data_IF_470972508062
#
_entry.id   IF_470972508062
#
_cell.length_a   1.000
_cell.length_b   1.000
_cell.length_c   1.000
_cell.angle_alpha   90.00
_cell.angle_beta   90.00
_cell.angle_gamma   90.00
#
_symmetry.space_group_name_H-M   'P 1'
#
loop_
_entity.id
_entity.type
_entity.pdbx_description
1 polymer ?
#
# COMPACT_ATOMS: atom_id res chain seq x y z
N UNK A 1 -17.87 -13.89 -9.96
CA UNK A 1 -16.84 -14.93 -10.42
C UNK A 1 -15.39 -13.95 -9.86
N UNK A 2 -15.41 -13.45 -8.89
CA UNK A 2 -14.13 -12.70 -8.52
C UNK A 2 -14.20 -13.90 -6.97
N UNK A 3 -15.23 -14.11 -5.79
CA UNK A 3 -14.63 -15.19 -4.82
C UNK A 3 -14.22 -16.09 -5.43
N UNK A 4 -14.65 -16.99 -6.27
CA UNK A 4 -13.92 -18.45 -6.56
C UNK A 4 -12.41 -18.14 -6.81
N UNK A 5 -12.44 -17.23 -7.27
CA UNK A 5 -10.61 -16.70 -7.66
C UNK A 5 -9.76 -16.35 -6.92
N UNK A 6 -10.04 -15.74 -6.00
CA UNK A 6 -9.41 -15.24 -4.54
C UNK A 6 -9.18 -16.64 -3.87
N UNK A 7 -10.67 -17.11 -3.79
CA UNK A 7 -10.47 -18.65 -2.82
C UNK A 7 -9.29 -19.90 -3.36
N UNK A 8 -9.43 -19.75 -5.14
CA UNK A 8 -8.50 -20.46 -5.58
C UNK A 8 -6.83 -19.75 -5.32
N UNK A 9 -6.73 -18.27 -5.35
CA UNK A 9 -5.23 -17.92 -4.74
C UNK A 9 -4.63 -17.93 -3.88
N UNK A 10 -5.57 -17.57 -3.12
CA UNK A 10 -5.27 -17.72 -1.62
C UNK A 10 -4.04 -18.50 -0.69
N UNK A 11 -4.36 -19.77 -0.98
CA UNK A 11 -3.25 -20.66 -0.41
C UNK A 11 -1.29 -20.18 -0.92
N UNK A 12 -1.56 -19.90 -1.82
CA UNK A 12 -0.17 -19.27 -2.13
C UNK A 12 0.00 -18.34 -1.96
N UNK A 13 -0.58 -16.92 -1.49
CA UNK A 13 -0.95 -15.66 -0.93
C UNK A 13 -0.53 -15.82 0.51
N UNK A 14 -1.54 -16.48 1.07
CA UNK A 14 -1.31 -16.77 2.83
C UNK A 14 0.26 -17.85 3.04
N UNK A 15 1.02 -17.59 2.52
CA UNK A 15 2.23 -18.03 2.76
C UNK A 15 3.14 -17.23 3.82
N UNK A 16 3.66 -18.44 5.43
CA UNK A 16 4.53 -17.62 6.55
C UNK A 16 5.70 -18.06 5.90
N UNK A 17 6.05 -17.96 4.29
CA UNK A 17 7.56 -17.83 3.91
C UNK A 17 7.62 -16.33 3.33
N UNK A 18 9.12 -15.66 3.99
CA UNK A 18 9.52 -14.57 3.48
C UNK A 18 9.77 -15.07 1.70
N UNK A 19 10.63 -15.89 1.82
CA UNK A 19 11.01 -16.01 0.31
C UNK A 19 9.86 -16.01 -0.75
N UNK A 20 9.09 -16.69 -0.59
CA UNK A 20 7.69 -16.87 -1.26
C UNK A 20 7.05 -15.50 -1.85
N UNK A 21 6.77 -14.59 -0.45
CA UNK A 21 6.45 -13.40 -0.60
C UNK A 21 7.33 -12.34 -1.37
N UNK A 22 8.78 -12.32 -1.16
CA UNK A 22 9.72 -11.82 -2.23
C UNK A 22 9.97 -11.97 -3.52
N UNK A 23 9.65 -13.15 -3.49
CA UNK A 23 9.59 -13.63 -4.94
C UNK A 23 8.54 -13.76 -5.91
N UNK A 24 7.14 -12.95 -5.35
CA UNK A 24 6.10 -12.46 -5.67
C UNK A 24 5.95 -11.08 -6.07
N UNK A 25 6.64 -10.44 -5.35
CA UNK A 25 7.06 -8.98 -5.81
C UNK A 25 8.81 -8.71 -6.83
N UNK A 26 9.19 -10.05 -7.34
CA UNK A 26 9.81 -9.64 -8.42
C UNK A 26 9.65 -8.87 -9.42
N UNK A 27 10.47 -7.95 -10.17
CA UNK A 27 9.93 -7.32 -11.24
C UNK A 27 9.21 -5.97 -10.70
N UNK A 28 8.56 -5.77 -9.48
CA UNK A 28 7.42 -5.01 -8.70
C UNK A 28 8.54 -3.55 -7.93
N UNK A 29 9.77 -4.00 -7.48
CA UNK A 29 10.00 -3.26 -6.69
C UNK A 29 11.55 -3.05 -7.38
N UNK A 30 11.95 -1.71 -7.20
CA UNK A 30 12.37 -0.34 -7.66
C UNK A 30 13.97 -0.98 -6.51
N UNK A 31 15.36 -0.53 -7.06
CA UNK A 31 16.34 -0.20 -6.13
C UNK A 31 16.13 0.05 -4.99
N UNK A 32 15.29 1.08 -4.63
CA UNK A 32 15.20 1.63 -3.60
C UNK A 32 14.29 1.05 -2.64
N UNK A 33 12.99 0.21 -3.13
CA UNK A 33 12.65 -0.99 -2.51
C UNK A 33 13.39 -2.21 -1.69
N UNK A 34 14.37 -2.77 -3.10
CA UNK A 34 15.23 -3.50 -2.38
C UNK A 34 16.46 -3.43 -1.88
N UNK A 35 16.40 -1.74 -1.55
CA UNK A 35 17.52 -1.92 0.06
C UNK A 35 16.79 -1.35 1.02
N UNK A 36 15.22 -1.12 1.14
CA UNK A 36 14.57 -1.17 2.14
C UNK A 36 13.77 -2.14 2.85
N UNK A 37 13.83 -3.64 1.55
CA UNK A 37 13.71 -4.36 1.99
C UNK A 37 14.51 -5.43 3.01
N UNK A 38 14.40 -5.44 4.48
CA UNK A 38 15.26 -6.03 5.89
C UNK A 38 14.91 -7.23 5.12
N UNK A 39 15.33 -8.43 6.12
CA UNK A 39 15.02 -9.73 7.12
C UNK A 39 13.67 -9.77 7.84
N UNK A 40 13.85 -8.59 8.63
CA UNK A 40 12.66 -8.16 9.40
C UNK A 40 11.51 -7.75 8.61
N UNK A 41 11.71 -7.17 7.75
CA UNK A 41 9.94 -6.54 7.15
C UNK A 41 10.16 -7.57 6.12
N UNK A 42 10.57 -8.43 5.26
CA UNK A 42 10.43 -9.37 5.03
C UNK A 42 9.37 -10.75 5.26
N UNK A 43 10.10 -10.96 6.82
CA UNK A 43 9.53 -11.94 7.65
C UNK A 43 7.93 -11.04 8.06
N UNK A 44 7.62 -9.78 8.45
CA UNK A 44 6.24 -9.29 8.71
C UNK A 44 5.54 -9.12 7.54
N UNK A 45 5.90 -8.50 6.68
CA UNK A 45 5.52 -8.99 5.15
C UNK A 45 4.54 -10.83 5.02
N UNK A 46 5.22 -11.26 5.06
CA UNK A 46 4.76 -12.62 5.39
C UNK A 46 3.66 -13.12 6.41
N UNK A 47 4.45 -12.59 7.12
CA UNK A 47 3.15 -12.75 8.71
C UNK A 47 1.31 -11.89 8.50
N UNK A 48 1.63 -10.87 7.92
CA UNK A 48 0.78 -10.00 7.42
C UNK A 48 -0.29 -11.16 6.34
N UNK A 49 0.45 -11.20 5.58
CA UNK A 49 -0.26 -12.06 4.55
C UNK A 49 -1.69 -13.33 4.74
N UNK A 50 -0.39 -13.93 5.94
CA UNK A 50 -0.88 -15.05 6.36
C UNK A 50 -1.85 -15.28 6.94
N UNK A 51 -1.79 -13.67 8.00
CA UNK A 51 -2.86 -13.33 8.97
C UNK A 51 -4.28 -12.39 8.48
N UNK A 52 -3.94 -11.77 7.01
CA UNK A 52 -4.75 -11.58 6.11
C UNK A 52 -6.19 -12.37 5.35
N UNK A 53 -4.96 -13.63 5.79
CA UNK A 53 -6.05 -14.91 4.89
C UNK A 53 -6.16 -16.02 5.43
N UNK A 54 -5.96 -15.97 7.07
CA UNK A 54 -6.28 -16.72 7.77
C UNK A 54 -7.84 -17.39 7.99
N UNK A 55 -8.96 -16.16 8.14
CA UNK A 55 -10.61 -16.42 8.34
C UNK A 55 -10.75 -16.56 7.40
N UNK A 56 -10.87 -15.67 5.96
CA UNK A 56 -11.04 -15.88 4.52
C UNK A 56 -10.49 -14.93 3.51
N UNK A 57 -11.28 -15.01 2.53
CA UNK A 57 -10.81 -13.89 1.50
C UNK A 57 -11.50 -12.17 1.40
N UNK A 58 -12.57 -12.57 2.56
CA UNK A 58 -13.51 -11.18 2.54
C UNK A 58 -12.30 -9.74 2.47
N UNK A 59 -11.56 -9.39 3.25
CA UNK A 59 -10.84 -8.03 3.26
C UNK A 59 -10.36 -8.33 1.66
N UNK A 60 -9.70 -9.05 1.14
CA UNK A 60 -9.16 -9.19 -0.04
C UNK A 60 -10.48 -8.69 -1.33
N UNK A 61 -11.33 -9.18 -1.22
CA UNK A 61 -12.61 -9.03 -1.82
C UNK A 61 -12.80 -8.03 -1.78
N UNK A 62 -13.05 -7.15 -0.60
CA UNK A 62 -13.35 -5.45 -0.23
C UNK A 62 -12.17 -4.82 -0.92
N UNK A 63 -10.85 -5.00 -0.85
CA UNK A 63 -9.83 -4.11 -1.36
C UNK A 63 -9.99 -4.60 -2.83
N UNK A 64 -9.95 -5.31 -3.62
CA UNK A 64 -10.16 -5.29 -5.26
C UNK A 64 -11.57 -5.16 -5.27
N UNK A 65 -12.97 -5.03 -4.62
CA UNK A 65 -14.23 -4.06 -5.01
C UNK A 65 -13.97 -2.15 -5.08
N UNK A 66 -12.60 -2.04 -4.21
CA UNK A 66 -12.33 -0.49 -3.83
C UNK A 66 -12.06 0.47 -4.83
N UNK A 67 -10.90 -0.74 -5.63
CA UNK A 67 -10.63 -0.33 -7.19
C UNK A 67 -11.87 0.31 -8.45
N UNK A 68 -13.00 -0.65 -8.18
CA UNK A 68 -14.27 -0.65 -9.55
C UNK A 68 -15.12 0.00 -8.58
N UNK A 69 -15.37 0.32 -7.63
CA UNK A 69 -16.76 0.91 -6.78
C UNK A 69 -16.55 2.64 -6.88
N UNK A 70 -17.36 2.84 -6.33
CA UNK A 70 -17.50 3.92 -5.94
C UNK A 70 -17.37 4.12 -4.17
N UNK A 71 -16.23 4.81 -3.71
CA UNK A 71 -16.20 4.52 -2.41
C UNK A 71 -17.21 4.97 -1.24
N UNK A 72 -18.08 5.86 -1.61
CA UNK A 72 -19.30 6.13 -1.04
C UNK A 72 -19.16 7.83 -0.36
N UNK A 73 -18.16 8.34 -0.88
CA UNK A 73 -17.38 9.90 -1.06
C UNK A 73 -16.99 10.12 -2.45
N UNK A 74 -16.72 11.72 -2.31
CA UNK A 74 -15.99 12.00 -3.46
C UNK A 74 -14.50 12.41 -2.68
N UNK A 75 -13.28 12.68 -3.33
CA UNK A 75 -12.63 13.05 -2.33
C UNK A 75 -12.42 14.60 -2.10
N UNK A 76 -13.19 15.02 -3.13
CA UNK A 76 -13.20 16.63 -3.04
C UNK A 76 -14.34 17.00 -1.69
N UNK A 77 -14.86 16.05 -1.10
CA UNK A 77 -15.94 16.35 0.15
C UNK A 77 -14.82 16.33 1.60
N UNK A 78 -13.35 16.21 1.58
CA UNK A 78 -12.67 15.22 2.56
C UNK A 78 -12.09 16.83 3.30
N UNK A 79 -12.74 16.78 4.34
CA UNK A 79 -12.56 18.43 5.15
C UNK A 79 -11.68 18.22 6.15
N UNK A 80 -10.54 16.94 6.36
CA UNK A 80 -9.51 16.97 7.50
C UNK A 80 -8.57 16.78 6.62
N UNK A 81 -7.25 17.65 7.40
CA UNK A 81 -6.26 17.10 6.91
C UNK A 81 -5.65 15.48 6.59
N UNK A 82 -5.30 15.50 5.16
CA UNK A 82 -4.98 14.27 4.83
C UNK A 82 -3.32 14.24 3.76
N UNK A 83 -2.65 13.32 4.35
CA UNK A 83 -1.72 13.24 4.06
C UNK A 83 -1.04 12.14 2.82
N UNK A 84 -0.54 12.28 2.08
CA UNK A 84 -0.81 11.72 0.41
C UNK A 84 0.99 11.59 0.56
N UNK A 85 1.37 10.55 -0.04
CA UNK A 85 2.72 9.88 0.64
C UNK A 85 2.56 8.98 -1.37
N UNK A 86 4.02 9.21 -2.44
CA UNK A 86 4.01 8.40 -3.21
C UNK A 86 5.38 8.54 -4.08
N UNK A 87 6.04 7.41 -4.22
CA UNK A 87 7.47 7.52 -4.53
C UNK A 87 7.49 7.66 -6.15
N UNK A 88 8.28 8.47 -6.81
CA UNK A 88 8.42 8.40 -8.28
C UNK A 88 8.97 7.41 -8.64
N UNK A 89 9.95 6.38 -7.78
CA UNK A 89 10.20 4.90 -8.00
C UNK A 89 9.41 3.80 -7.72
N UNK A 90 8.22 4.17 -7.23
CA UNK A 90 6.57 3.29 -7.05
C UNK A 90 6.44 2.66 -8.38
N UNK A 91 6.86 1.00 -8.34
CA UNK A 91 6.36 0.54 -9.96
C UNK A 91 5.63 -0.25 -9.87
N UNK A 92 4.46 -0.35 -8.87
CA UNK A 92 3.29 -1.05 -8.07
C UNK A 92 1.92 0.08 -8.48
N UNK A 93 2.22 1.58 -7.91
CA UNK A 93 1.24 2.62 -8.23
C UNK A 93 2.15 3.48 -8.64
N UNK A 94 1.52 4.23 -10.23
CA UNK A 94 2.10 5.14 -11.05
C UNK A 94 1.95 6.48 -10.18
N UNK A 95 2.70 7.11 -10.13
CA UNK A 95 2.80 7.99 -9.49
C UNK A 95 2.10 9.63 -9.61
N UNK A 96 1.53 9.66 -10.98
CA UNK A 96 0.39 10.54 -11.29
C UNK A 96 -0.70 10.08 -10.25
N UNK A 97 -0.73 9.00 -9.71
CA UNK A 97 -1.93 8.88 -8.66
C UNK A 97 -1.82 9.72 -7.47
N UNK A 98 -0.69 9.61 -7.03
CA UNK A 98 -0.13 10.60 -5.87
C UNK A 98 -0.18 12.02 -6.25
N UNK A 99 0.07 12.48 -7.28
CA UNK A 99 -0.33 14.10 -7.83
C UNK A 99 -1.42 14.22 -8.62
N UNK A 100 -2.49 13.41 -8.78
CA UNK A 100 -3.97 13.67 -8.78
C UNK A 100 -4.59 13.43 -7.54
N UNK A 101 -4.38 12.55 -6.59
CA UNK A 101 -4.98 12.68 -5.27
C UNK A 101 -4.78 14.15 -4.61
N UNK A 102 -3.71 14.76 -4.97
CA UNK A 102 -2.78 16.06 -4.02
C UNK A 102 -3.49 17.14 -4.69
N UNK A 103 -3.75 16.83 -6.19
CA UNK A 103 -4.60 17.89 -6.42
C UNK A 103 -6.22 18.14 -6.31
N UNK A 104 -6.77 17.21 -6.03
CA UNK A 104 -8.25 16.64 -6.02
C UNK A 104 -8.85 16.76 -4.14
N UNK A 105 -7.87 16.44 -3.44
CA UNK A 105 -8.05 16.58 -2.01
C UNK A 105 -8.20 18.33 -1.57
N UNK A 106 -8.72 18.81 -0.43
CA UNK A 106 -8.90 20.45 -0.33
C UNK A 106 -7.81 20.16 0.74
N UNK A 107 -7.87 19.70 1.40
CA UNK A 107 -6.47 20.03 2.67
C UNK A 107 -5.33 18.68 2.60
N UNK A 108 -4.92 18.70 1.28
CA UNK A 108 -3.82 17.96 1.15
C UNK A 108 -3.08 18.01 1.33
N UNK A 109 -1.82 17.53 2.29
CA UNK A 109 -0.53 17.50 2.46
C UNK A 109 0.17 16.37 1.67
N UNK A 110 0.90 17.32 0.60
CA UNK A 110 1.70 16.05 -0.49
C UNK A 110 2.83 15.93 -0.02
N UNK A 111 3.31 14.86 0.06
CA UNK A 111 5.07 14.06 0.20
C UNK A 111 5.03 13.50 -1.51
N UNK A 112 5.32 14.03 -2.27
CA UNK A 112 5.75 12.74 -3.43
C UNK A 112 7.34 13.19 -3.43
N UNK A 113 7.52 12.31 -3.35
CA UNK A 113 8.92 11.54 -2.56
C UNK A 113 10.16 11.37 -4.38
N UNK A 114 11.06 12.10 -4.36
CA UNK A 114 11.76 11.54 -5.12
C UNK A 114 12.67 10.49 -4.94
N UNK A 115 12.43 9.21 -6.02
CA UNK A 115 13.53 8.20 -5.54
C UNK A 115 13.02 7.56 -4.61
N UNK A 116 11.87 7.28 -4.37
CA UNK A 116 11.32 6.48 -2.92
C UNK A 116 11.03 5.63 -3.97
N UNK A 117 10.34 4.52 -3.67
CA UNK A 117 9.75 3.26 -4.20
C UNK A 117 8.48 2.91 -3.37
N UNK A 118 8.13 1.62 -3.51
CA UNK A 118 6.56 1.58 -2.63
C UNK A 118 6.68 0.98 -1.42
N UNK A 119 7.63 0.41 -0.92
CA UNK A 119 8.03 0.00 -0.05
C UNK A 119 9.03 0.99 0.90
N UNK A 120 10.00 1.71 0.25
CA UNK A 120 10.71 2.76 0.89
C UNK A 120 10.25 3.91 1.39
N UNK A 121 9.06 4.17 0.86
CA UNK A 121 8.30 5.67 1.23
C UNK A 121 7.51 5.11 2.73
N UNK A 122 7.76 4.35 3.06
CA UNK A 122 6.83 3.49 4.13
C UNK A 122 7.28 4.23 5.73
N UNK A 123 8.90 4.04 5.36
CA UNK A 123 9.37 4.42 6.42
C UNK A 123 9.69 5.99 7.07
N UNK A 124 9.14 6.70 6.03
CA UNK A 124 8.70 8.13 5.92
C UNK A 124 7.79 8.13 6.73
N UNK A 125 7.04 7.88 5.45
CA UNK A 125 5.46 7.99 6.16
C UNK A 125 5.02 7.31 7.75
N UNK A 126 5.70 6.30 8.10
CA UNK A 126 5.70 5.78 9.57
C UNK A 126 6.39 6.66 10.31
N UNK A 127 7.32 7.32 10.08
CA UNK A 127 8.08 8.36 10.99
C UNK A 127 7.93 9.52 11.41
N UNK A 128 7.79 10.21 9.93
CA UNK A 128 7.99 11.38 9.42
C UNK A 128 5.88 11.73 9.76
N UNK A 129 5.77 10.93 8.97
CA UNK A 129 4.19 10.96 8.58
C UNK A 129 2.93 11.03 9.95
N UNK A 130 3.38 10.07 10.89
CA UNK A 130 2.84 9.80 11.99
C UNK A 130 2.63 10.92 13.03
N UNK A 131 4.24 11.47 13.37
CA UNK A 131 4.44 12.93 14.14
C UNK A 131 3.59 14.14 13.20
N UNK A 132 3.66 14.04 12.32
CA UNK A 132 2.08 15.22 11.34
C UNK A 132 1.27 14.60 11.88
N UNK A 133 0.82 13.63 11.76
CA UNK A 133 -0.50 13.27 11.85
C UNK A 133 -1.45 13.33 13.49
N UNK A 134 -0.43 13.00 14.67
CA UNK A 134 -0.42 13.39 15.74
C UNK A 134 -0.64 14.97 16.07
N UNK A 135 -0.07 15.97 15.03
CA UNK A 135 -0.08 17.48 15.55
C UNK A 135 -1.51 18.02 14.80
N UNK A 136 -2.13 16.98 14.33
CA UNK A 136 -3.90 17.23 13.77
C UNK A 136 -4.63 17.16 14.67
N UNK A 137 -4.41 16.33 15.43
CA UNK A 137 -5.75 15.51 16.15
C UNK A 137 -5.31 16.44 17.65
#
# INVERSE_FOLDING_TARGET
MLRPALEEAAPAMATNDPATVIAGFAGLLSAADEAALTDELSQDIAAIFAEALDTSVDGWLDDDLAFVKPWGFNVADIAVPTFIWQGTEDWMVPFTHGEWLAAHVPNAVAHLETGDGHLSIMDKAYTTGLDELLKTL
#
